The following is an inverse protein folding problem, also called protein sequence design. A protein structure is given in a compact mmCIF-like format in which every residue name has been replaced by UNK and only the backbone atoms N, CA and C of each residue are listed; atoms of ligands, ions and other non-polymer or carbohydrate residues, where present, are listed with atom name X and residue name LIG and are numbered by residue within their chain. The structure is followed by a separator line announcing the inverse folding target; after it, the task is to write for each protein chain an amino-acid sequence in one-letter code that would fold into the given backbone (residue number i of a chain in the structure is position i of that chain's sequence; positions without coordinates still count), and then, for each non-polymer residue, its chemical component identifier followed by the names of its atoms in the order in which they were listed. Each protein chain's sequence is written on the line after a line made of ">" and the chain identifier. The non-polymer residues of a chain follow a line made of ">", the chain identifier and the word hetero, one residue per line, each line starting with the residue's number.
data_IF_739640834871
#
_entry.id   IF_739640834871
#
_cell.length_a   1.000
_cell.length_b   1.000
_cell.length_c   1.000
_cell.angle_alpha   90.00
_cell.angle_beta   90.00
_cell.angle_gamma   90.00
#
_symmetry.space_group_name_H-M   'P 1'
#
loop_
_entity.id
_entity.type
_entity.pdbx_description
1 polymer ?
#
# COMPACT_ATOMS: atom_id res chain seq x y z
N UNK A 1 -18.08 -0.57 -18.85
CA UNK A 1 -18.07 -1.78 -17.63
C UNK A 1 -17.25 -0.22 -16.42
N UNK A 2 -17.81 -0.16 -15.74
CA UNK A 2 -17.10 0.56 -14.66
C UNK A 2 -16.52 -0.26 -13.29
N UNK A 3 -15.23 -0.12 -12.69
CA UNK A 3 -14.47 -0.96 -12.37
C UNK A 3 -13.78 0.00 -11.32
N UNK A 4 -13.14 -0.42 -9.94
CA UNK A 4 -12.74 0.02 -8.74
C UNK A 4 -10.88 0.29 -9.39
N UNK A 5 -10.56 1.15 -9.55
CA UNK A 5 -9.71 1.32 -10.58
C UNK A 5 -8.00 1.27 -9.56
N UNK A 6 -8.27 2.09 -8.14
CA UNK A 6 -7.27 2.75 -7.39
C UNK A 6 -7.69 3.01 -5.99
N UNK A 7 -7.26 2.79 -5.30
CA UNK A 7 -7.65 2.99 -3.39
C UNK A 7 -6.58 3.83 -3.14
N UNK A 8 -6.82 4.75 -2.20
CA UNK A 8 -5.51 5.67 -1.14
C UNK A 8 -5.59 4.80 -0.22
N UNK A 9 -4.29 4.47 0.35
CA UNK A 9 -3.48 4.71 1.61
C UNK A 9 -2.61 5.78 2.85
N UNK A 10 -3.29 5.98 3.67
CA UNK A 10 -2.76 7.53 4.09
C UNK A 10 -1.25 6.56 4.88
N UNK A 11 -0.06 7.17 3.97
CA UNK A 11 0.98 6.78 5.08
C UNK A 11 2.10 7.88 5.49
N UNK A 12 2.83 7.48 6.41
CA UNK A 12 3.72 8.67 7.26
C UNK A 12 4.95 9.19 5.97
N UNK A 13 5.62 8.61 5.58
CA UNK A 13 7.09 8.85 4.99
C UNK A 13 6.93 8.13 3.59
N UNK A 14 7.07 8.45 2.25
CA UNK A 14 7.12 7.36 1.07
C UNK A 14 8.46 6.52 0.95
N UNK A 15 9.17 6.67 1.28
CA UNK A 15 10.25 5.96 1.65
C UNK A 15 10.06 4.49 2.44
N UNK A 16 9.60 4.83 3.45
CA UNK A 16 8.94 3.75 3.95
C UNK A 16 8.02 3.02 3.65
N UNK A 17 6.84 3.45 3.59
CA UNK A 17 5.77 3.08 2.62
C UNK A 17 5.62 2.13 1.20
N UNK A 18 7.03 3.11 0.63
CA UNK A 18 7.37 1.69 -0.46
C UNK A 18 8.22 0.82 -0.13
N UNK A 19 9.21 1.24 0.43
CA UNK A 19 9.62 -0.17 1.10
C UNK A 19 9.58 -1.27 1.78
N UNK A 20 7.96 -0.67 2.25
CA UNK A 20 6.91 -2.35 2.84
C UNK A 20 5.88 -2.81 1.85
N UNK A 21 5.49 -2.21 1.26
CA UNK A 21 4.99 -2.54 -0.13
C UNK A 21 5.60 -3.49 -0.92
N UNK A 22 7.19 -2.79 -1.11
CA UNK A 22 7.89 -3.61 -2.41
C UNK A 22 8.85 -4.64 -1.69
N UNK A 23 9.44 -4.16 -0.69
CA UNK A 23 10.13 -5.34 -0.16
C UNK A 23 9.68 -6.14 0.53
N UNK A 24 8.80 -5.24 1.35
CA UNK A 24 8.26 -6.54 2.84
C UNK A 24 7.05 -7.64 1.73
N UNK A 25 6.05 -6.98 1.58
CA UNK A 25 5.17 -7.79 1.05
C UNK A 25 5.39 -7.91 -0.48
N UNK A 26 6.37 -7.64 -1.29
CA UNK A 26 6.59 -8.27 -2.86
C UNK A 26 5.86 -7.62 -4.02
N UNK A 27 5.15 -6.17 -3.89
CA UNK A 27 4.14 -6.06 -5.01
C UNK A 27 5.09 -4.72 -5.29
N UNK A 28 4.91 -4.21 -7.19
CA UNK A 28 5.45 -3.96 -7.94
C UNK A 28 5.04 -2.24 -7.78
N UNK A 29 6.27 -1.27 -7.28
CA UNK A 29 5.87 -0.06 -7.82
C UNK A 29 5.98 0.16 -9.64
N UNK A 30 4.32 0.73 -9.46
CA UNK A 30 3.92 1.10 -11.37
C UNK A 30 4.49 2.58 -11.12
N UNK A 31 4.65 3.75 -10.48
CA UNK A 31 4.97 4.98 -10.60
C UNK A 31 5.86 5.35 -9.47
N UNK A 32 6.38 6.50 -9.72
CA UNK A 32 7.17 7.69 -8.14
C UNK A 32 7.19 8.83 -8.51
N UNK A 33 6.27 9.18 -8.93
CA UNK A 33 6.82 10.44 -9.77
C UNK A 33 6.52 11.92 -8.99
N UNK A 34 7.47 12.74 -8.35
CA UNK A 34 7.31 14.13 -7.92
C UNK A 34 6.85 14.72 -8.46
N UNK A 35 5.48 15.41 -8.02
CA UNK A 35 4.51 16.73 -7.95
C UNK A 35 4.85 17.96 -7.59
N UNK A 36 5.14 18.12 -5.90
CA UNK A 36 5.98 19.15 -5.70
C UNK A 36 6.88 18.85 -4.63
N UNK A 37 7.91 19.63 -4.05
CA UNK A 37 9.12 18.86 -3.41
C UNK A 37 8.72 18.45 -1.96
N UNK A 38 7.37 19.02 -1.55
CA UNK A 38 6.83 17.69 -0.48
C UNK A 38 5.68 16.99 -0.82
N UNK A 39 5.28 16.48 -2.20
CA UNK A 39 4.62 15.66 -2.68
C UNK A 39 5.00 14.39 -3.65
N UNK A 40 4.46 13.72 -3.67
CA UNK A 40 5.00 12.58 -4.51
C UNK A 40 3.75 11.44 -5.05
N UNK A 41 3.38 10.91 -6.17
CA UNK A 41 2.50 10.63 -6.88
C UNK A 41 3.04 8.88 -6.36
N UNK A 42 2.99 8.23 -5.97
CA UNK A 42 3.60 6.49 -5.65
C UNK A 42 2.36 5.83 -5.55
N UNK A 43 2.31 4.98 -6.75
CA UNK A 43 1.48 3.50 -6.71
C UNK A 43 2.13 2.30 -6.66
N UNK A 44 1.19 1.33 -5.97
CA UNK A 44 2.24 0.21 -5.65
C UNK A 44 0.94 -0.50 -6.19
N UNK A 45 1.09 -2.80 -6.22
CA UNK A 45 0.28 -3.08 -6.86
C UNK A 45 0.72 -4.61 -6.63
N UNK A 46 -0.23 -5.42 -5.82
CA UNK A 46 -0.03 -6.66 -5.61
C UNK A 46 0.32 -7.61 -6.68
N UNK A 47 -0.11 -7.13 -8.17
CA UNK A 47 -0.48 -8.28 -8.79
C UNK A 47 -1.23 -7.05 -10.19
N UNK A 48 -1.40 -8.14 -11.68
CA UNK A 48 -1.74 -7.57 -12.56
C UNK A 48 -3.54 -6.71 -12.73
N UNK A 49 -4.27 -7.83 -11.62
CA UNK A 49 -5.37 -8.02 -11.48
C UNK A 49 -5.94 -7.01 -10.28
N UNK A 50 -7.23 -6.41 -9.32
CA UNK A 50 -7.82 -5.87 -9.21
C UNK A 50 -7.29 -4.28 -9.14
N UNK A 51 -7.45 -3.74 -7.83
CA UNK A 51 -7.57 -2.13 -7.69
C UNK A 51 -5.84 -1.78 -7.13
N UNK A 52 -5.33 -0.75 -7.84
CA UNK A 52 -3.98 -0.41 -7.58
C UNK A 52 -4.15 0.10 -5.70
N UNK A 53 -2.57 0.56 -5.39
CA UNK A 53 -2.75 1.46 -4.16
C UNK A 53 -2.02 3.10 -4.42
N UNK A 54 -2.94 3.62 -4.44
CA UNK A 54 -2.14 4.83 -3.87
C UNK A 54 -1.36 5.47 -2.65
N UNK A 55 -0.16 5.38 -2.56
CA UNK A 55 0.11 5.51 -1.16
C UNK A 55 0.12 7.16 -0.93
N UNK A 56 -0.56 7.91 -0.12
CA UNK A 56 -0.72 9.23 0.09
C UNK A 56 -0.30 9.85 1.33
N UNK A 57 1.08 10.47 1.49
CA UNK A 57 1.71 11.03 2.45
C UNK A 57 0.93 11.85 3.32
N UNK A 58 0.68 12.01 4.74
CA UNK A 58 0.20 12.62 5.35
C UNK A 58 0.72 13.80 5.21
N UNK A 59 -0.35 15.55 4.99
CA UNK A 59 0.07 16.62 5.18
C UNK A 59 -0.09 17.34 6.14
N UNK A 60 -1.46 16.65 7.12
CA UNK A 60 -1.74 17.60 8.49
C UNK A 60 -2.25 16.29 9.59
N UNK A 61 -2.61 17.02 10.67
CA UNK A 61 -2.76 15.91 11.64
C UNK A 61 -3.83 15.37 11.83
N UNK A 62 -4.94 15.16 11.14
CA UNK A 62 -5.91 14.51 10.85
C UNK A 62 -5.77 13.79 9.70
N UNK A 63 -4.95 13.77 9.11
CA UNK A 63 -4.63 12.69 7.70
C UNK A 63 -3.25 11.71 8.77
N UNK A 64 -2.60 12.44 9.79
CA UNK A 64 -1.65 11.55 10.40
C UNK A 64 -2.36 10.57 11.63
N UNK A 65 -3.33 10.99 11.80
CA UNK A 65 -4.61 10.35 13.14
C UNK A 65 -5.43 9.04 12.23
N UNK A 66 -5.08 9.35 11.22
CA UNK A 66 -6.00 8.03 10.27
C UNK A 66 -4.92 7.42 9.52
N UNK A 67 -3.69 7.25 9.75
CA UNK A 67 -2.62 6.03 9.49
C UNK A 67 -2.94 4.68 10.21
N UNK A 68 -3.20 3.68 10.02
CA UNK A 68 -3.45 2.59 10.58
C UNK A 68 -5.26 2.49 10.62
N UNK A 69 -5.99 3.54 10.62
CA UNK A 69 -7.48 3.64 11.07
C UNK A 69 -8.23 3.67 9.54
N UNK A 70 -7.95 3.26 8.71
CA UNK A 70 -8.46 3.88 7.15
C UNK A 70 -9.41 2.86 6.88
N UNK A 71 -9.88 2.01 7.79
CA UNK A 71 -11.64 0.98 7.87
C UNK A 71 -11.77 1.52 9.15
N UNK A 72 -11.91 2.42 9.78
CA UNK A 72 -12.67 2.50 11.06
C UNK A 72 -12.48 1.25 12.07
N UNK A 73 -11.49 0.73 12.26
CA UNK A 73 -11.51 -0.65 13.09
C UNK A 73 -12.06 -1.81 12.36
N UNK A 74 -12.03 -2.18 11.30
CA UNK A 74 -13.00 -3.42 10.42
C UNK A 74 -11.55 -3.54 9.74
N UNK A 75 -11.68 -4.55 8.74
CA UNK A 75 -10.97 -5.59 7.94
C UNK A 75 -11.28 -4.70 6.67
N UNK A 76 -10.41 -3.60 6.14
CA UNK A 76 -10.74 -2.79 4.83
C UNK A 76 -10.42 -3.40 3.42
N UNK A 77 -8.99 -4.51 3.20
CA UNK A 77 -8.87 -5.33 2.40
C UNK A 77 -8.23 -6.66 2.15
N UNK A 78 -8.43 -7.09 1.44
CA UNK A 78 -8.17 -8.94 1.40
C UNK A 78 -7.20 -9.09 -0.23
N UNK A 79 -6.13 -9.49 -0.01
CA UNK A 79 -4.94 -10.13 -0.92
C UNK A 79 -5.64 -11.48 -0.88
N UNK A 80 -5.82 -12.12 -2.59
CA UNK A 80 -5.73 -12.93 -3.28
C UNK A 80 -3.89 -13.56 -3.72
N UNK A 81 -4.45 -14.67 -2.75
CA UNK A 81 -2.66 -15.30 -3.12
C UNK A 81 -3.16 -17.15 -3.65
N UNK A 82 -2.60 -17.64 -5.14
CA UNK A 82 -2.88 -19.18 -5.50
C UNK A 82 -1.99 -20.10 -4.48
N UNK A 83 -0.90 -19.91 -3.26
CA UNK A 83 0.04 -20.30 -2.91
C UNK A 83 -0.34 -19.74 -1.30
N UNK A 84 -1.45 -19.80 -0.22
CA UNK A 84 -0.96 -19.37 0.90
C UNK A 84 0.68 -20.04 1.55
N UNK A 85 0.92 -21.07 1.67
CA UNK A 85 1.67 -21.62 2.35
C UNK A 85 3.41 -20.57 1.84
N UNK A 86 3.53 -20.60 1.42
CA UNK A 86 4.62 -19.97 0.00
C UNK A 86 4.49 -18.44 0.60
N UNK A 87 3.60 -17.99 0.08
CA UNK A 87 3.29 -16.05 0.79
C UNK A 87 3.52 -15.93 2.07
N UNK A 88 2.76 -16.99 3.00
CA UNK A 88 3.01 -16.47 4.27
C UNK A 88 4.37 -16.88 4.87
N UNK A 89 4.99 -18.03 4.34
CA UNK A 89 6.33 -18.30 4.94
C UNK A 89 7.39 -16.86 4.45
N UNK A 90 7.43 -16.39 3.00
CA UNK A 90 7.69 -15.72 2.52
C UNK A 90 7.47 -14.15 3.38
N UNK A 91 6.32 -13.79 3.61
CA UNK A 91 5.96 -12.68 4.93
C UNK A 91 6.78 -12.79 6.16
N UNK A 92 6.44 -14.09 6.35
CA UNK A 92 7.02 -14.19 7.99
C UNK A 92 8.58 -13.99 8.21
N UNK A 93 9.35 -14.58 6.74
CA UNK A 93 10.94 -14.78 6.96
C UNK A 93 11.25 -13.36 6.25
N UNK A 94 10.55 -12.36 6.25
CA UNK A 94 10.86 -10.53 5.97
C UNK A 94 9.86 -9.61 7.25
N UNK A 95 9.87 -10.55 8.72
CA UNK A 95 8.82 -9.85 9.75
C UNK A 95 7.92 -9.82 9.58
N UNK A 96 6.50 -9.65 8.97
CA UNK A 96 5.56 -9.65 8.86
C UNK A 96 4.54 -10.56 9.54
N UNK A 97 3.83 -9.81 10.56
CA UNK A 97 2.96 -10.86 11.40
C UNK A 97 1.43 -10.95 10.71
#
# INVERSE_FOLDING_TARGET
>A
MNTLGMIAIVVDEYDLAISHYVNDLGFELLEDKEMTPEKRWVVVTPGKDGARILLAKASNDKQKSAIGNSAGGRVGFFLYTTNFAETFQAYSSRGIE
#
